data_IF_935922787541
#
_entry.id   IF_935922787541
#
_cell.length_a   1.000
_cell.length_b   1.000
_cell.length_c   1.000
_cell.angle_alpha   90.00
_cell.angle_beta   90.00
_cell.angle_gamma   90.00
#
_symmetry.space_group_name_H-M   'P 1'
#
loop_
_entity.id
_entity.type
_entity.pdbx_description
1 polymer ?
#
# COMPACT_ATOMS: atom_id res chain seq x y z
N UNK A 1 -15.05 -16.08 21.84
CA UNK A 1 -14.54 -14.39 21.58
C UNK A 1 -16.06 -13.75 21.19
N UNK A 2 -17.20 -14.75 20.46
CA UNK A 2 -18.63 -14.24 20.97
C UNK A 2 -19.34 -14.58 22.28
N UNK A 3 -18.73 -15.85 22.74
CA UNK A 3 -19.28 -16.12 24.26
C UNK A 3 -19.10 -14.82 25.03
N UNK A 4 -18.19 -14.45 25.30
CA UNK A 4 -17.14 -13.44 26.11
C UNK A 4 -17.80 -12.26 25.48
N UNK A 5 -18.72 -11.55 25.00
CA UNK A 5 -19.17 -10.59 24.08
C UNK A 5 -20.66 -10.79 24.64
N UNK A 6 -20.90 -11.62 24.81
CA UNK A 6 -22.81 -12.14 25.68
C UNK A 6 -22.41 -11.53 26.85
N UNK A 7 -21.28 -12.07 27.54
CA UNK A 7 -21.33 -12.25 28.97
C UNK A 7 -21.90 -10.88 29.89
N UNK A 8 -21.11 -9.85 29.84
CA UNK A 8 -21.37 -8.05 29.82
C UNK A 8 -22.68 -8.01 29.72
N UNK A 9 -22.92 -7.14 31.05
CA UNK A 9 -24.47 -6.76 31.43
C UNK A 9 -25.21 -5.63 30.71
N UNK A 10 -23.88 -4.77 29.93
CA UNK A 10 -24.74 -3.78 28.55
C UNK A 10 -23.83 -3.91 27.26
N UNK A 11 -26.13 -4.58 26.68
CA UNK A 11 -24.75 -4.39 25.06
C UNK A 11 -24.66 -3.17 24.85
N UNK A 12 -23.79 -2.60 24.15
CA UNK A 12 -23.54 -1.36 23.70
C UNK A 12 -23.56 -1.41 21.87
N UNK A 13 -24.63 -1.09 21.44
CA UNK A 13 -24.90 -1.54 19.96
C UNK A 13 -23.16 -0.73 19.10
N UNK A 14 -23.03 0.63 19.43
CA UNK A 14 -22.11 1.00 19.22
C UNK A 14 -20.35 0.43 19.35
N UNK A 15 -20.58 -0.22 20.32
CA UNK A 15 -19.29 -0.95 20.72
C UNK A 15 -19.33 -2.59 19.75
N UNK A 16 -20.27 -2.85 19.85
CA UNK A 16 -20.65 -4.06 18.84
C UNK A 16 -19.99 -3.64 17.67
N UNK A 17 -20.79 -2.66 16.93
CA UNK A 17 -20.31 -2.63 15.32
C UNK A 17 -18.72 -2.07 15.28
N UNK A 18 -18.48 -1.80 16.59
CA UNK A 18 -16.92 -1.12 16.14
C UNK A 18 -16.36 -2.46 16.12
N UNK A 19 -16.53 -3.33 17.14
CA UNK A 19 -15.79 -4.63 17.10
C UNK A 19 -15.89 -5.94 15.71
N UNK A 20 -17.04 -5.66 15.63
CA UNK A 20 -17.54 -6.30 14.06
C UNK A 20 -16.69 -5.88 12.68
N UNK A 21 -16.81 -4.74 13.19
CA UNK A 21 -15.79 -3.59 11.89
C UNK A 21 -14.51 -4.33 11.71
N UNK A 22 -13.99 -4.10 13.41
CA UNK A 22 -12.84 -4.41 13.48
C UNK A 22 -12.10 -5.88 12.65
N UNK A 23 -13.20 -6.78 13.87
CA UNK A 23 -12.91 -8.62 12.78
C UNK A 23 -13.03 -8.37 11.62
N UNK A 24 -13.32 -8.06 10.82
CA UNK A 24 -13.69 -7.65 9.15
C UNK A 24 -12.47 -7.49 8.36
N UNK A 25 -12.05 -6.16 8.81
CA UNK A 25 -11.06 -5.60 8.74
C UNK A 25 -9.69 -7.05 8.86
N UNK A 26 -9.77 -6.93 10.01
CA UNK A 26 -8.73 -8.10 10.04
C UNK A 26 -8.52 -9.00 9.19
N UNK A 27 -9.91 -9.69 9.32
CA UNK A 27 -9.84 -10.99 7.90
C UNK A 27 -9.40 -10.99 6.94
N UNK A 28 -10.11 -9.49 6.38
CA UNK A 28 -9.54 -9.08 5.10
C UNK A 28 -8.40 -8.76 4.93
N UNK A 29 -7.66 -8.54 5.68
CA UNK A 29 -5.79 -7.94 5.80
C UNK A 29 -5.23 -9.66 5.55
N UNK A 30 -6.02 -10.53 6.70
CA UNK A 30 -5.31 -11.65 6.35
C UNK A 30 -5.40 -12.59 4.88
N UNK A 31 -6.93 -11.76 4.44
CA UNK A 31 -6.56 -12.46 3.23
C UNK A 31 -5.97 -12.27 2.09
N UNK A 32 -6.18 -10.84 2.09
CA UNK A 32 -4.73 -10.11 1.16
C UNK A 32 -3.40 -10.59 1.73
N UNK A 33 -2.75 -10.76 2.70
CA UNK A 33 -1.43 -11.49 2.97
C UNK A 33 -1.80 -12.45 2.04
N UNK A 34 -2.12 -13.72 2.34
CA UNK A 34 -2.29 -14.81 1.87
C UNK A 34 -2.47 -14.81 -0.28
N UNK A 35 -3.14 -13.53 -0.23
CA UNK A 35 -2.98 -13.39 -2.04
C UNK A 35 -1.55 -12.88 -2.43
N UNK A 36 -0.87 -11.71 -1.72
CA UNK A 36 0.21 -11.54 -1.99
C UNK A 36 1.24 -12.70 -2.02
N UNK A 37 1.03 -13.18 -1.12
CA UNK A 37 1.95 -14.86 -0.82
C UNK A 37 2.03 -15.62 -2.31
N UNK A 38 0.84 -16.06 -2.21
CA UNK A 38 0.34 -17.01 -3.68
C UNK A 38 0.87 -16.10 -5.38
N UNK A 39 0.61 -14.68 -5.16
CA UNK A 39 1.49 -13.79 -6.21
C UNK A 39 2.71 -13.96 -6.11
N UNK A 40 3.23 -13.70 -5.32
CA UNK A 40 4.79 -14.04 -5.37
C UNK A 40 5.42 -14.95 -5.47
N UNK A 41 4.84 -16.43 -5.19
CA UNK A 41 5.33 -17.74 -5.69
C UNK A 41 5.05 -18.02 -6.89
N UNK A 42 3.55 -17.22 -7.67
CA UNK A 42 3.64 -17.31 -8.77
C UNK A 42 4.93 -16.82 -10.37
N UNK A 43 5.00 -15.60 -9.31
CA UNK A 43 6.24 -14.83 -10.24
C UNK A 43 7.53 -15.44 -9.88
N UNK A 44 7.50 -15.51 -8.62
CA UNK A 44 9.07 -16.67 -8.79
C UNK A 44 9.16 -18.05 -9.42
N UNK A 45 7.87 -18.51 -9.67
CA UNK A 45 7.96 -19.93 -10.57
C UNK A 45 8.26 -19.30 -12.18
N UNK A 46 7.66 -18.11 -12.95
CA UNK A 46 7.21 -17.93 -13.83
C UNK A 46 8.52 -16.50 -14.48
N UNK A 47 9.31 -16.11 -13.68
CA UNK A 47 10.23 -15.23 -13.51
C UNK A 47 11.25 -16.21 -14.91
N UNK A 48 11.72 -15.05 -15.52
CA UNK A 48 12.85 -15.27 -16.13
C UNK A 48 14.45 -15.13 -15.60
N UNK A 49 14.71 -16.78 -15.35
CA UNK A 49 15.69 -16.98 -14.67
C UNK A 49 17.29 -16.59 -14.68
N UNK A 50 16.91 -16.19 -16.62
CA UNK A 50 18.47 -15.47 -16.42
C UNK A 50 18.92 -13.85 -15.66
N UNK A 51 17.71 -13.59 -15.82
CA UNK A 51 17.64 -12.32 -15.56
C UNK A 51 17.57 -11.68 -13.89
N UNK A 52 16.63 -12.65 -13.22
CA UNK A 52 16.05 -12.70 -11.85
C UNK A 52 16.59 -13.65 -11.22
N UNK A 53 17.86 -13.53 -10.74
CA UNK A 53 18.65 -14.28 -9.89
C UNK A 53 17.99 -14.83 -8.35
N UNK A 54 17.10 -15.05 -7.51
CA UNK A 54 16.51 -15.47 -6.55
C UNK A 54 17.46 -15.05 -5.68
N UNK A 55 17.89 -14.26 -4.55
CA UNK A 55 18.56 -13.91 -3.28
C UNK A 55 17.73 -14.18 -1.85
N UNK A 56 16.51 -14.65 -1.78
CA UNK A 56 16.02 -14.97 -0.44
C UNK A 56 14.59 -14.14 -0.61
N UNK A 57 14.12 -14.26 0.78
CA UNK A 57 13.00 -13.33 1.05
C UNK A 57 12.87 -12.53 2.44
N UNK A 58 12.16 -11.39 1.50
CA UNK A 58 12.36 -10.48 3.27
C UNK A 58 10.70 -9.89 3.37
N UNK A 59 10.50 -9.65 4.49
CA UNK A 59 9.17 -9.32 5.35
C UNK A 59 9.07 -7.90 5.31
N UNK A 60 7.86 -7.31 5.02
CA UNK A 60 7.35 -5.94 4.86
C UNK A 60 6.37 -6.02 5.69
N UNK A 61 5.39 -5.00 5.35
CA UNK A 61 4.16 -4.23 5.67
C UNK A 61 3.84 -3.67 5.01
N UNK A 62 2.42 -3.41 4.50
CA UNK A 62 1.97 -2.23 3.89
C UNK A 62 0.78 -2.01 4.82
N UNK A 63 0.40 -0.94 4.48
CA UNK A 63 -0.75 0.23 4.93
C UNK A 63 -2.11 -0.02 4.12
N UNK A 64 -2.89 -0.50 4.68
CA UNK A 64 -4.28 -0.58 3.42
C UNK A 64 -5.49 0.40 3.92
N UNK A 65 -6.70 0.10 3.75
CA UNK A 65 -7.66 0.56 4.11
C UNK A 65 -8.15 -0.23 5.28
N UNK A 66 -7.89 -1.67 5.55
CA UNK A 66 -8.35 -2.83 5.94
C UNK A 66 -7.54 -3.03 6.96
N UNK A 67 -6.11 -1.98 6.92
CA UNK A 67 -5.37 -2.22 8.15
C UNK A 67 -3.85 -2.64 7.58
N UNK A 68 -3.00 -2.84 8.87
CA UNK A 68 -2.11 -3.40 8.19
C UNK A 68 -1.69 -4.68 7.43
N UNK A 69 -1.05 -4.79 6.31
CA UNK A 69 -0.60 -6.20 6.02
C UNK A 69 0.73 -6.60 6.21
N UNK A 70 1.39 -7.40 6.62
CA UNK A 70 2.56 -7.97 6.30
C UNK A 70 2.16 -8.86 5.27
N UNK A 71 3.36 -9.14 4.52
CA UNK A 71 3.91 -10.08 3.63
C UNK A 71 5.13 -10.26 3.29
N UNK A 72 5.03 -11.47 2.92
CA UNK A 72 6.79 -12.10 2.47
C UNK A 72 7.01 -11.72 0.96
N UNK A 73 7.95 -10.77 0.55
CA UNK A 73 8.15 -10.93 -0.93
C UNK A 73 9.65 -11.57 -1.21
N UNK A 74 10.08 -12.16 -2.79
CA UNK A 74 11.03 -12.30 -3.00
C UNK A 74 12.13 -11.70 -3.63
N UNK A 75 12.92 -11.44 -3.02
CA UNK A 75 14.63 -10.50 -3.75
C UNK A 75 14.90 -11.31 -4.99
N UNK A 76 15.29 -10.15 -6.05
CA UNK A 76 15.81 -10.93 -6.87
C UNK A 76 16.85 -10.08 -7.42
N UNK A 77 17.88 -10.65 -7.35
CA UNK A 77 19.39 -9.68 -8.24
C UNK A 77 18.97 -9.48 -9.49
N UNK A 78 19.50 -8.57 -10.24
CA UNK A 78 19.53 -8.23 -11.91
C UNK A 78 20.77 -7.50 -11.99
N UNK A 79 21.04 -7.44 -13.14
CA UNK A 79 21.94 -6.68 -14.03
C UNK A 79 21.49 -5.42 -14.45
N UNK A 80 21.70 -4.35 -14.42
CA UNK A 80 21.84 -3.38 -15.17
C UNK A 80 22.66 -3.04 -16.00
N UNK A 81 21.95 -2.72 -17.95
CA UNK A 81 22.81 -2.16 -18.69
C UNK A 81 24.01 -1.84 -18.42
N UNK A 82 24.58 -1.23 -17.36
CA UNK A 82 25.72 -0.63 -17.19
C UNK A 82 26.59 -1.67 -16.29
N UNK A 83 25.87 -3.19 -15.76
CA UNK A 83 26.64 -4.22 -15.55
C UNK A 83 26.59 -4.51 -13.83
N UNK A 84 26.18 -3.25 -13.24
CA UNK A 84 26.20 -3.18 -11.76
C UNK A 84 24.98 -3.96 -11.54
N UNK A 85 24.77 -4.31 -10.28
CA UNK A 85 23.99 -5.48 -9.78
C UNK A 85 22.56 -4.38 -9.02
N UNK A 86 21.71 -5.28 -9.36
CA UNK A 86 20.28 -4.19 -8.98
C UNK A 86 19.77 -5.21 -7.94
N UNK A 87 18.65 -5.09 -7.07
CA UNK A 87 17.81 -5.89 -6.21
C UNK A 87 16.46 -5.48 -6.41
N UNK A 88 15.88 -5.99 -6.66
CA UNK A 88 14.50 -5.75 -7.05
C UNK A 88 13.54 -6.80 -5.94
N UNK A 89 12.44 -6.25 -6.23
CA UNK A 89 11.20 -7.37 -5.82
C UNK A 89 9.86 -7.15 -6.67
N UNK A 90 9.59 -8.30 -7.75
CA UNK A 90 9.06 -8.67 -9.10
C UNK A 90 7.65 -7.86 -8.66
N UNK A 91 7.01 -8.75 -7.16
CA UNK A 91 5.51 -8.47 -6.33
C UNK A 91 4.98 -7.11 -6.47
N UNK A 92 6.78 -6.30 -6.12
CA UNK A 92 6.25 -4.74 -5.97
C UNK A 92 5.49 -4.20 -6.73
N UNK A 93 6.76 -4.43 -8.14
CA UNK A 93 6.83 -4.07 -9.33
C UNK A 93 5.50 -3.74 -10.05
N UNK A 94 5.34 -5.07 -9.80
CA UNK A 94 3.70 -6.04 -10.79
C UNK A 94 2.42 -4.77 -9.96
N UNK A 95 2.52 -4.86 -8.80
CA UNK A 95 1.45 -4.67 -8.18
C UNK A 95 2.06 -2.26 -8.15
N UNK A 96 2.93 -2.15 -8.51
CA UNK A 96 3.29 -0.69 -7.85
C UNK A 96 2.92 -0.53 -6.54
N UNK A 97 3.61 -1.65 -5.46
CA UNK A 97 3.61 -0.68 -4.20
C UNK A 97 4.00 -0.15 -3.37
N UNK A 98 5.55 0.53 -4.10
CA UNK A 98 5.98 1.11 -3.58
C UNK A 98 5.76 2.72 -3.78
N UNK A 99 4.67 2.73 -4.67
CA UNK A 99 4.22 4.04 -4.99
C UNK A 99 4.01 5.46 -4.56
N UNK A 100 4.00 5.00 -2.97
CA UNK A 100 3.79 5.77 -1.82
C UNK A 100 4.44 5.02 -0.70
N UNK A 101 5.07 4.63 -0.90
CA UNK A 101 6.14 3.98 0.35
C UNK A 101 5.46 2.82 0.62
N UNK A 102 5.31 2.76 1.70
CA UNK A 102 4.63 1.05 2.48
C UNK A 102 2.84 1.59 2.88
N UNK A 103 2.45 2.14 1.63
CA UNK A 103 0.93 2.57 2.00
C UNK A 103 0.27 2.31 0.54
N UNK A 104 -0.88 1.91 0.04
CA UNK A 104 -1.45 1.32 -0.88
C UNK A 104 -2.07 2.51 -1.31
N UNK A 105 -2.21 2.61 -2.41
CA UNK A 105 -3.27 3.50 -3.02
C UNK A 105 -4.31 3.97 -3.02
N UNK A 106 -5.38 3.20 -2.46
CA UNK A 106 -6.43 3.39 -1.88
C UNK A 106 -6.16 4.48 -0.76
N UNK A 107 -5.48 3.85 0.27
CA UNK A 107 -5.08 4.88 1.36
C UNK A 107 -4.72 6.20 1.20
N UNK A 108 -3.51 6.07 0.19
CA UNK A 108 -3.00 7.50 -0.16
C UNK A 108 -4.39 8.30 -1.04
N UNK A 109 -5.45 7.90 -1.35
CA UNK A 109 -6.53 8.86 -2.23
C UNK A 109 -7.62 8.59 -1.08
N UNK A 110 -7.71 8.13 -0.05
CA UNK A 110 -8.16 8.18 1.04
C UNK A 110 -7.55 9.63 1.70
N UNK A 111 -6.21 9.78 1.95
CA UNK A 111 -5.76 10.72 2.71
C UNK A 111 -5.33 11.85 1.86
N UNK A 112 -5.09 12.36 0.84
CA UNK A 112 -5.48 13.23 -0.38
C UNK A 112 -6.63 13.92 -0.46
N UNK A 113 -7.90 13.38 -0.47
CA UNK A 113 -9.30 13.92 -0.14
C UNK A 113 -9.57 13.96 1.07
N UNK A 114 -9.46 13.57 2.22
CA UNK A 114 -9.13 14.25 3.30
C UNK A 114 -8.50 15.58 3.78
N UNK A 115 -7.20 15.33 3.26
CA UNK A 115 -6.38 16.62 3.11
C UNK A 115 -7.32 17.97 2.41
N UNK A 116 -7.42 17.76 1.16
CA UNK A 116 -8.14 18.83 0.72
C UNK A 116 -9.10 19.49 1.36
N UNK A 117 -10.15 18.76 2.56
CA UNK A 117 -10.96 19.80 3.06
C UNK A 117 -10.75 19.96 4.62
N UNK A 118 -9.12 19.63 5.02
CA UNK A 118 -9.14 19.58 6.47
C UNK A 118 -7.65 19.42 6.66
N UNK A 119 -6.90 20.49 7.55
CA UNK A 119 -5.44 19.92 7.98
C UNK A 119 -4.85 18.78 7.88
N UNK A 120 -3.44 18.36 7.71
CA UNK A 120 -3.03 17.51 7.50
C UNK A 120 -3.31 16.65 9.40
N UNK A 121 -3.00 17.17 10.13
CA UNK A 121 -3.07 16.66 11.08
C UNK A 121 -4.75 16.41 11.28
N UNK A 122 -5.80 16.76 11.11
CA UNK A 122 -6.94 16.56 11.49
C UNK A 122 -7.28 15.43 10.19
N UNK A 123 -6.83 15.38 9.08
CA UNK A 123 -6.44 14.01 7.83
C UNK A 123 -5.92 13.12 8.58
N UNK A 124 -5.08 13.16 9.50
CA UNK A 124 -4.47 12.15 10.02
C UNK A 124 -5.06 11.07 10.77
N UNK A 125 -5.77 12.36 11.93
CA UNK A 125 -6.89 12.04 13.12
C UNK A 125 -8.05 11.07 12.82
N UNK A 126 -8.88 11.76 11.22
CA UNK A 126 -10.32 11.14 11.04
C UNK A 126 -9.47 9.66 10.22
N UNK A 127 -8.41 9.65 9.23
CA UNK A 127 -8.18 8.62 8.93
C UNK A 127 -7.65 7.51 9.51
N UNK A 128 -7.04 7.52 10.93
CA UNK A 128 -6.71 6.90 11.89
C UNK A 128 -7.68 6.79 12.48
N UNK A 129 -8.73 7.32 13.08
CA UNK A 129 -10.29 6.45 13.66
C UNK A 129 -10.77 5.73 12.37
N UNK A 130 -10.75 5.74 11.54
CA UNK A 130 -11.58 5.51 10.17
C UNK A 130 -11.22 3.89 9.96
N UNK A 131 -9.85 4.00 9.97
CA UNK A 131 -9.17 2.43 9.26
C UNK A 131 -8.53 2.00 10.39
N UNK A 132 -8.77 2.56 12.12
CA UNK A 132 -7.64 1.81 13.06
C UNK A 132 -6.13 2.17 12.15
N UNK A 133 -5.74 2.74 11.52
CA UNK A 133 -4.59 3.03 11.16
C UNK A 133 -3.58 4.01 11.65
N UNK A 134 -2.47 3.95 12.49
CA UNK A 134 -1.43 5.00 12.89
C UNK A 134 -0.96 5.65 12.04
N UNK A 135 -1.61 6.99 11.85
CA UNK A 135 -1.08 7.72 10.35
C UNK A 135 -0.57 9.14 11.04
N UNK A 136 0.12 9.40 10.97
CA UNK A 136 1.10 11.23 11.72
C UNK A 136 0.58 12.15 11.07
N UNK A 137 0.27 13.37 11.10
CA UNK A 137 0.24 14.13 10.65
C UNK A 137 1.89 14.42 8.97
N UNK A 138 2.89 13.97 9.99
CA UNK A 138 3.91 14.13 8.80
C UNK A 138 4.00 12.79 7.68
N UNK A 139 2.93 11.95 7.97
CA UNK A 139 2.96 10.71 7.30
C UNK A 139 2.23 10.66 6.58
N UNK A 140 1.04 11.77 6.51
CA UNK A 140 0.01 12.23 5.67
C UNK A 140 0.53 13.50 5.00
N UNK A 141 1.30 14.51 5.18
CA UNK A 141 2.43 15.31 4.30
C UNK A 141 3.06 14.50 3.47
N UNK A 142 3.43 13.45 3.58
CA UNK A 142 4.66 12.73 2.65
C UNK A 142 3.71 12.28 1.89
N UNK A 143 3.04 11.93 1.84
CA UNK A 143 1.93 10.97 0.77
C UNK A 143 1.08 11.84 0.16
N UNK A 144 0.66 13.03 0.31
CA UNK A 144 0.67 14.53 -0.61
C UNK A 144 1.37 14.85 -1.67
N UNK A 145 3.13 15.22 -0.81
CA UNK A 145 3.94 15.54 -1.17
C UNK A 145 4.10 14.33 -2.37
N UNK A 146 4.46 13.08 -2.22
CA UNK A 146 4.24 12.16 -3.18
C UNK A 146 3.14 11.92 -3.93
N UNK A 147 2.02 12.17 -4.22
CA UNK A 147 0.61 12.56 -4.86
C UNK A 147 1.45 13.85 -5.95
N UNK A 148 1.59 15.12 -5.75
CA UNK A 148 2.15 16.11 -6.10
C UNK A 148 3.26 16.19 -7.20
N UNK A 149 4.15 15.14 -6.54
CA UNK A 149 5.55 15.14 -7.60
C UNK A 149 4.92 13.97 -8.52
N UNK A 150 4.32 13.26 -8.47
CA UNK A 150 4.32 12.27 -9.51
C UNK A 150 3.28 12.54 -10.72
N UNK A 151 2.18 14.07 -9.87
CA UNK A 151 1.53 14.47 -11.17
C UNK A 151 2.03 14.94 -12.39
N UNK A 152 2.80 16.36 -11.30
CA UNK A 152 3.69 17.04 -11.99
C UNK A 152 4.81 16.03 -13.19
N UNK A 153 5.20 15.26 -12.50
CA UNK A 153 6.15 14.02 -13.60
C UNK A 153 5.50 13.64 -14.87
N UNK A 154 4.01 13.29 -14.51
CA UNK A 154 2.60 13.32 -15.45
C UNK A 154 2.62 14.35 -16.75
N UNK A 155 2.20 15.46 -16.05
CA UNK A 155 1.82 16.53 -16.48
C UNK A 155 3.31 17.22 -17.62
N UNK A 156 4.21 16.85 -16.97
CA UNK A 156 5.48 17.24 -17.73
C UNK A 156 5.80 16.08 -18.99
N UNK A 157 5.64 15.03 -18.46
CA UNK A 157 5.84 14.28 -19.83
C UNK A 157 4.15 14.35 -21.05
N UNK A 158 3.47 14.28 -20.53
CA UNK A 158 2.02 14.80 -21.50
C UNK A 158 2.80 16.16 -21.85
N UNK A 159 2.85 16.67 -21.84
CA UNK A 159 3.56 18.16 -22.12
C UNK A 159 4.51 18.04 -23.19
N UNK A 160 5.83 16.97 -23.11
CA UNK A 160 6.95 16.63 -23.97
C UNK A 160 6.25 15.48 -25.05
N UNK A 161 5.32 14.68 -24.52
CA UNK A 161 5.03 14.32 -25.70
C UNK A 161 3.85 14.90 -26.68
N UNK A 162 2.77 16.09 -26.07
CA UNK A 162 2.15 16.93 -26.49
C UNK A 162 3.21 17.65 -28.16
N UNK A 163 4.23 18.21 -27.55
CA UNK A 163 5.13 18.78 -28.43
C UNK A 163 5.86 17.96 -29.71
N UNK A 164 5.99 16.70 -29.00
CA UNK A 164 6.54 16.06 -30.41
C UNK A 164 5.63 15.53 -30.97
N UNK A 165 4.03 15.71 -31.19
CA UNK A 165 3.15 15.11 -31.74
C UNK A 165 2.75 16.29 -32.81
N UNK A 166 2.70 17.84 -32.40
CA UNK A 166 2.89 19.07 -33.02
C UNK A 166 3.79 19.44 -34.03
N UNK A 167 5.07 18.62 -33.83
CA UNK A 167 6.31 19.11 -34.58
C UNK A 167 6.76 17.81 -35.87
N UNK A 168 5.35 17.12 -36.27
CA UNK A 168 4.89 16.07 -37.49
C UNK A 168 4.03 16.83 -38.42
#
# INVERSE_FOLDING_TARGET
>A
MFKEMLSEKEFDFNALEKEIFRIGCEFAAGLMEQLLVRMDEHLMLNRDRQNYRHKGKHTTTLKTLMGEVPYRRTVYETKHESGSKAYVYLLDEVLNLESFGKISSNLASMIADCASDCSFRESAKKISSMTGQSISHGGAWNVIQGIGGRLLEKEERDARLSDLGQAK
#
